data_IF_605358585859
#
_entry.id   IF_605358585859
#
_cell.length_a   1.000
_cell.length_b   1.000
_cell.length_c   1.000
_cell.angle_alpha   90.00
_cell.angle_beta   90.00
_cell.angle_gamma   90.00
#
_symmetry.space_group_name_H-M   'P 1'
#
loop_
_entity.id
_entity.type
_entity.pdbx_description
1 polymer ?
#
# COMPACT_ATOMS: atom_id res chain seq x y z
N UNK A 1 -14.38 24.34 -3.80
CA UNK A 1 -13.02 23.93 -3.05
C UNK A 1 -13.98 22.23 -2.33
N UNK A 2 -15.10 22.27 -2.02
CA UNK A 2 -15.30 20.59 -1.80
C UNK A 2 -15.14 19.69 -3.00
N UNK A 3 -15.13 20.39 -4.80
CA UNK A 3 -14.94 19.17 -5.70
C UNK A 3 -13.71 18.84 -6.01
N UNK A 4 -12.94 19.41 -5.08
CA UNK A 4 -10.80 19.28 -5.51
C UNK A 4 -10.89 18.16 -4.55
N UNK A 5 -11.54 18.40 -2.76
CA UNK A 5 -11.21 17.52 -1.95
C UNK A 5 -11.78 16.35 -2.34
N UNK A 6 -12.19 15.87 -3.03
CA UNK A 6 -13.80 14.65 -3.45
C UNK A 6 -12.52 14.18 -4.68
N UNK A 7 -11.96 14.65 -5.94
CA UNK A 7 -10.77 14.02 -7.17
C UNK A 7 -9.69 13.72 -6.00
N UNK A 8 -9.34 14.67 -4.90
CA UNK A 8 -8.28 14.30 -4.20
C UNK A 8 -7.96 13.10 -3.52
N UNK A 9 -9.06 12.69 -3.07
CA UNK A 9 -9.78 11.80 -1.81
C UNK A 9 -9.80 10.46 -2.84
N UNK A 10 -10.83 10.19 -4.40
CA UNK A 10 -10.69 9.36 -5.10
C UNK A 10 -9.50 8.83 -5.60
N UNK A 11 -8.33 9.95 -6.08
CA UNK A 11 -6.87 9.35 -6.57
C UNK A 11 -6.66 9.05 -5.05
N UNK A 12 -6.22 9.15 -3.97
CA UNK A 12 -5.86 8.53 -3.06
C UNK A 12 -6.73 7.20 -3.12
N UNK A 13 -7.76 7.24 -2.68
CA UNK A 13 -8.55 5.66 -3.02
C UNK A 13 -8.16 4.61 -3.65
N UNK A 14 -7.97 5.51 -5.07
CA UNK A 14 -7.36 4.62 -6.56
C UNK A 14 -6.05 4.10 -6.26
N UNK A 15 -5.32 5.33 -6.36
CA UNK A 15 -3.93 4.72 -5.60
C UNK A 15 -3.31 3.53 -4.41
N UNK A 16 -4.36 4.01 -3.85
CA UNK A 16 -4.22 3.03 -2.61
C UNK A 16 -4.89 1.08 -3.61
N UNK A 17 -5.86 1.07 -3.90
CA UNK A 17 -6.55 -0.05 -4.46
C UNK A 17 -5.39 -0.47 -5.43
N UNK A 18 -4.73 0.59 -6.31
CA UNK A 18 -3.97 0.19 -7.67
C UNK A 18 -2.38 -0.67 -6.82
N UNK A 19 -1.96 0.28 -5.32
CA UNK A 19 -0.88 -0.11 -4.57
C UNK A 19 -1.60 -1.86 -4.73
N UNK A 20 -2.27 -2.13 -4.39
CA UNK A 20 -2.88 -3.41 -3.45
C UNK A 20 -3.22 -4.62 -4.56
N UNK A 21 -3.40 -4.11 -5.64
CA UNK A 21 -3.17 -4.71 -7.19
C UNK A 21 -1.24 -5.35 -7.58
N UNK A 22 -0.28 -3.98 -6.76
CA UNK A 22 0.78 -4.54 -7.34
C UNK A 22 1.37 -5.28 -5.83
N UNK A 23 0.74 -5.68 -5.28
CA UNK A 23 1.04 -6.33 -3.82
C UNK A 23 0.74 -7.64 -4.84
N UNK A 24 2.18 -8.56 -3.92
CA UNK A 24 1.91 -10.21 -4.68
C UNK A 24 1.40 -11.16 -4.27
N UNK A 25 0.53 -10.33 -3.01
CA UNK A 25 -0.83 -11.45 -2.26
C UNK A 25 -2.36 -11.35 -3.02
N UNK A 26 -2.59 -12.54 -3.64
CA UNK A 26 -3.68 -12.56 -3.71
C UNK A 26 -5.32 -12.07 -3.40
N UNK A 27 -5.72 -12.09 -2.15
CA UNK A 27 -6.54 -11.58 -1.44
C UNK A 27 -6.50 -9.69 -1.52
N UNK A 28 -5.41 -9.23 -1.86
CA UNK A 28 -5.34 -8.00 -1.94
C UNK A 28 -5.43 -7.23 -3.04
N UNK A 29 -5.10 -8.37 -3.59
CA UNK A 29 -5.19 -8.17 -5.40
C UNK A 29 -6.81 -7.81 -5.84
N UNK A 30 -7.15 -9.34 -5.48
CA UNK A 30 -9.00 -9.04 -5.53
C UNK A 30 -9.57 -7.92 -5.23
N UNK A 31 -9.05 -7.83 -3.76
CA UNK A 31 -10.11 -6.51 -3.15
C UNK A 31 -9.70 -5.11 -4.23
N UNK A 32 -9.02 -5.49 -4.28
CA UNK A 32 -7.92 -3.77 -5.14
C UNK A 32 -8.89 -3.97 -6.29
N UNK A 33 -8.58 -4.87 -7.43
CA UNK A 33 -9.33 -5.20 -8.80
C UNK A 33 -10.90 -4.51 -8.58
N UNK A 34 -11.66 -5.10 -7.90
CA UNK A 34 -13.21 -5.01 -7.09
C UNK A 34 -13.28 -3.49 -6.96
N UNK A 35 -12.79 -3.08 -6.43
CA UNK A 35 -12.71 -1.34 -5.92
C UNK A 35 -12.45 -0.44 -6.80
N UNK A 36 -10.91 -0.51 -7.56
CA UNK A 36 -11.05 0.33 -7.92
C UNK A 36 -11.15 0.59 -9.30
N UNK A 37 -12.10 0.12 -9.50
CA UNK A 37 -13.41 0.88 -10.84
C UNK A 37 -14.21 1.75 -10.66
N UNK A 38 -14.99 1.56 -9.14
CA UNK A 38 -15.57 2.46 -8.54
C UNK A 38 -15.19 3.88 -8.50
N UNK A 39 -13.60 4.18 -7.72
CA UNK A 39 -13.11 4.52 -7.32
C UNK A 39 -12.68 5.85 -8.40
N UNK A 40 -12.38 5.30 -9.15
CA UNK A 40 -11.52 5.63 -10.43
C UNK A 40 -12.62 6.19 -11.35
N UNK A 41 -13.86 5.56 -11.55
CA UNK A 41 -15.08 6.44 -12.12
C UNK A 41 -15.39 7.78 -11.65
N UNK A 42 -15.47 7.70 -10.18
CA UNK A 42 -16.14 9.13 -9.26
C UNK A 42 -15.30 9.77 -9.43
N UNK A 43 -13.61 9.52 -9.29
CA UNK A 43 -12.97 10.79 -9.60
C UNK A 43 -12.99 11.14 -10.99
N UNK A 44 -13.20 10.36 -11.91
CA UNK A 44 -13.03 10.78 -13.70
C UNK A 44 -14.71 11.61 -13.97
N UNK A 45 -15.83 11.29 -13.15
CA UNK A 45 -16.71 12.24 -13.34
C UNK A 45 -17.20 13.25 -12.57
N UNK A 46 -16.38 13.30 -10.99
CA UNK A 46 -15.92 14.55 -10.12
C UNK A 46 -15.22 15.71 -11.33
N UNK A 47 -14.35 14.72 -11.91
CA UNK A 47 -13.56 15.86 -12.97
C UNK A 47 -14.22 16.44 -13.60
N UNK A 48 -14.78 15.63 -14.26
CA UNK A 48 -15.89 16.01 -15.51
C UNK A 48 -16.78 17.18 -15.17
N UNK A 49 -17.21 16.57 -13.90
CA UNK A 49 -18.46 17.78 -13.26
C UNK A 49 -17.96 19.41 -12.80
N UNK A 50 -16.81 19.20 -12.63
CA UNK A 50 -16.51 20.21 -12.02
C UNK A 50 -15.47 21.17 -13.24
N UNK A 51 -14.54 20.67 -13.78
CA UNK A 51 -13.78 21.38 -14.87
C UNK A 51 -14.25 21.45 -16.25
N UNK A 52 -15.42 20.51 -16.44
CA UNK A 52 -15.87 20.86 -17.64
C UNK A 52 -17.23 21.49 -18.05
N UNK A 53 -17.91 21.38 -16.44
CA UNK A 53 -19.08 22.17 -16.24
C UNK A 53 -20.20 21.23 -16.72
N UNK A 54 -19.98 20.23 -16.63
CA UNK A 54 -21.07 19.10 -17.30
C UNK A 54 -22.01 18.86 -16.06
N UNK A 55 -23.24 19.07 -15.99
CA UNK A 55 -23.90 19.10 -14.88
C UNK A 55 -25.09 17.27 -14.72
N UNK A 56 -24.79 16.59 -16.00
CA UNK A 56 -25.22 15.51 -16.18
C UNK A 56 -24.26 14.24 -15.16
N UNK A 57 -23.26 15.00 -15.52
CA UNK A 57 -21.51 14.50 -14.32
C UNK A 57 -22.06 14.69 -13.04
N UNK A 58 -22.11 15.80 -12.71
CA UNK A 58 -22.29 16.14 -11.41
C UNK A 58 -23.84 15.27 -10.21
N UNK A 59 -24.58 15.13 -11.21
CA UNK A 59 -26.19 14.27 -10.54
C UNK A 59 -25.29 13.06 -11.01
N UNK A 60 -24.88 12.33 -11.59
CA UNK A 60 -24.19 10.85 -11.97
C UNK A 60 -23.28 10.74 -10.32
N UNK A 61 -22.12 11.43 -10.53
CA UNK A 61 -21.13 11.73 -9.04
C UNK A 61 -22.34 11.46 -7.93
N UNK A 62 -23.02 12.58 -7.66
CA UNK A 62 -24.04 12.54 -6.50
C UNK A 62 -24.86 10.95 -6.19
N UNK A 63 -25.31 10.38 -7.54
CA UNK A 63 -26.29 9.40 -6.99
C UNK A 63 -24.77 8.51 -6.25
N UNK A 64 -23.56 8.30 -7.26
CA UNK A 64 -22.62 7.44 -7.02
C UNK A 64 -22.02 7.62 -5.42
N UNK A 65 -21.85 8.93 -5.31
CA UNK A 65 -21.64 9.39 -3.72
C UNK A 65 -22.70 8.73 -2.44
N UNK A 66 -23.95 8.89 -3.15
CA UNK A 66 -24.79 8.05 -2.17
C UNK A 66 -25.33 6.57 -2.09
N UNK A 67 -25.11 6.27 -3.36
CA UNK A 67 -25.00 4.95 -3.33
C UNK A 67 -23.81 4.26 -2.33
N UNK A 68 -22.49 4.91 -2.76
CA UNK A 68 -21.31 4.35 -1.99
C UNK A 68 -21.39 4.52 -0.35
N UNK A 69 -21.94 5.68 -0.13
CA UNK A 69 -21.99 5.67 1.36
C UNK A 69 -23.01 4.65 1.58
N UNK A 70 -24.10 4.55 1.60
CA UNK A 70 -24.73 3.23 1.76
C UNK A 70 -24.11 2.11 1.78
N UNK A 71 -23.34 1.43 0.63
CA UNK A 71 -23.01 0.81 1.02
C UNK A 71 -21.99 0.75 2.12
N UNK A 72 -21.11 1.63 2.26
CA UNK A 72 -19.64 1.96 3.60
C UNK A 72 -20.58 1.96 4.79
N UNK A 73 -21.77 2.58 4.63
CA UNK A 73 -22.47 2.43 6.00
C UNK A 73 -23.01 0.70 6.52
N UNK A 74 -23.26 -0.09 5.52
CA UNK A 74 -23.80 -1.18 5.85
C UNK A 74 -22.47 -2.12 6.52
N UNK A 75 -21.25 -2.27 5.30
CA UNK A 75 -20.30 -2.29 5.52
C UNK A 75 -19.14 -1.86 7.31
N UNK A 76 -19.94 -0.90 7.62
CA UNK A 76 -19.33 -0.46 8.57
C UNK A 76 -20.23 -1.44 10.10
N UNK A 77 -21.51 -1.06 9.81
CA UNK A 77 -22.15 -2.26 10.39
C UNK A 77 -21.86 -3.59 10.76
N UNK A 78 -21.60 -3.79 9.43
CA UNK A 78 -21.24 -5.68 9.84
C UNK A 78 -19.77 -5.63 10.60
N UNK A 79 -18.91 -5.15 10.17
CA UNK A 79 -17.44 -4.88 11.01
C UNK A 79 -17.57 -4.60 12.29
N UNK A 80 -18.32 -3.90 12.75
CA UNK A 80 -19.13 -3.65 14.13
C UNK A 80 -19.26 -4.58 15.07
N UNK A 81 -20.30 -4.90 13.92
CA UNK A 81 -21.77 -6.37 14.68
C UNK A 81 -20.50 -7.39 14.75
N UNK A 82 -19.27 -8.09 14.02
CA UNK A 82 -18.79 -8.88 13.75
C UNK A 82 -17.47 -8.72 15.54
N UNK A 83 -16.99 -7.70 15.82
CA UNK A 83 -16.03 -7.13 16.54
C UNK A 83 -17.21 -7.09 18.04
N UNK A 84 -18.25 -6.89 17.65
CA UNK A 84 -19.88 -7.21 19.01
C UNK A 84 -19.67 -8.62 18.86
N UNK A 85 -19.76 -9.11 18.50
CA UNK A 85 -19.68 -11.07 18.40
C UNK A 85 -18.55 -11.85 18.88
N UNK A 86 -17.56 -11.07 18.31
CA UNK A 86 -15.78 -11.58 19.05
C UNK A 86 -15.40 -11.50 20.05
N UNK A 87 -15.75 -10.59 20.62
CA UNK A 87 -15.79 -9.90 21.99
C UNK A 87 -14.36 -9.74 22.14
N UNK A 88 -13.45 -9.50 20.78
CA UNK A 88 -11.96 -8.76 20.96
C UNK A 88 -12.36 -7.42 20.58
N UNK A 89 -11.01 -6.89 21.91
CA UNK A 89 -10.74 -5.56 21.53
C UNK A 89 -10.72 -4.95 20.43
N UNK A 90 -10.79 -3.47 20.17
CA UNK A 90 -10.36 -3.61 18.40
C UNK A 90 -9.19 -2.92 18.91
N UNK A 91 -8.80 -3.93 17.52
CA UNK A 91 -7.40 -3.47 16.55
C UNK A 91 -7.00 -2.23 15.88
N UNK A 92 -5.90 -1.44 16.52
CA UNK A 92 -5.58 -0.54 15.24
C UNK A 92 -6.04 -0.51 13.81
N UNK A 93 -5.49 -1.36 13.21
CA UNK A 93 -5.97 -1.54 12.25
C UNK A 93 -7.53 -1.85 11.31
N UNK A 94 -7.93 -2.57 12.87
CA UNK A 94 -9.54 -2.48 12.73
C UNK A 94 -10.55 -0.76 12.47
N UNK A 95 -9.51 -0.61 13.58
CA UNK A 95 -10.33 0.68 14.06
C UNK A 95 -9.47 2.06 13.17
N UNK A 96 -8.71 1.75 12.37
CA UNK A 96 -8.77 2.34 10.93
C UNK A 96 -9.38 1.92 9.59
N UNK A 97 -9.39 0.78 9.57
CA UNK A 97 -10.68 0.12 8.32
C UNK A 97 -11.96 0.93 8.93
N UNK A 98 -12.36 0.52 9.94
CA UNK A 98 -13.51 1.46 10.35
C UNK A 98 -13.91 2.64 10.30
N UNK A 99 -12.59 3.56 10.90
CA UNK A 99 -12.95 4.83 10.79
C UNK A 99 -13.00 5.90 9.31
N UNK A 100 -12.37 4.81 8.16
CA UNK A 100 -12.43 5.12 7.00
C UNK A 100 -13.88 4.73 6.49
N UNK A 101 -13.91 3.95 6.85
CA UNK A 101 -15.61 3.72 5.80
C UNK A 101 -16.89 4.77 6.84
N UNK A 102 -16.41 4.64 7.94
CA UNK A 102 -17.18 6.13 8.94
C UNK A 102 -16.98 7.59 7.79
N UNK A 103 -15.64 7.91 7.92
CA UNK A 103 -15.06 9.22 6.81
C UNK A 103 -15.99 8.78 5.50
N UNK A 104 -15.71 7.92 4.51
CA UNK A 104 -16.54 7.94 3.50
C UNK A 104 -18.41 8.05 3.65
N UNK A 105 -18.45 7.05 4.55
CA UNK A 105 -19.91 7.27 4.79
C UNK A 105 -20.58 8.69 4.96
N UNK A 106 -19.95 9.64 5.71
CA UNK A 106 -20.26 10.61 5.83
C UNK A 106 -19.97 11.55 4.79
N UNK A 107 -18.61 11.62 4.46
CA UNK A 107 -18.52 11.99 2.98
C UNK A 107 -18.86 12.07 2.12
N UNK A 108 -19.61 11.06 1.44
CA UNK A 108 -20.79 10.21 0.31
C UNK A 108 -22.23 11.16 0.67
N UNK A 109 -22.49 11.29 1.69
CA UNK A 109 -23.94 11.85 2.05
C UNK A 109 -23.58 13.40 2.04
N UNK A 110 -22.91 14.05 2.24
CA UNK A 110 -22.35 15.35 2.41
C UNK A 110 -21.79 16.29 0.74
N UNK A 111 -21.19 15.41 0.40
CA UNK A 111 -20.25 15.49 -0.98
C UNK A 111 -21.76 15.19 -1.76
N UNK A 112 -22.39 14.30 -1.83
CA UNK A 112 -23.55 13.79 -3.04
C UNK A 112 -24.68 14.76 -2.63
N UNK A 113 -25.02 15.88 -1.43
CA UNK A 113 -26.04 16.82 -1.40
C UNK A 113 -24.64 18.13 -2.12
N UNK A 114 -23.61 18.31 -1.42
CA UNK A 114 -22.84 19.38 -2.97
C UNK A 114 -23.02 19.21 -3.88
N UNK A 115 -22.71 18.13 -5.08
CA UNK A 115 -22.59 17.32 -6.24
C UNK A 115 -24.54 17.86 -6.65
N UNK A 116 -25.30 17.79 -5.74
CA UNK A 116 -26.35 18.03 -6.42
C UNK A 116 -27.23 19.68 -6.54
N UNK A 117 -26.83 20.32 -5.67
CA UNK A 117 -26.48 21.57 -5.55
C UNK A 117 -25.94 22.12 -6.63
N UNK A 118 -24.77 21.86 -7.02
CA UNK A 118 -24.02 22.30 -8.33
C UNK A 118 -24.14 21.89 -9.50
N UNK A 119 -24.69 20.69 -9.96
CA UNK A 119 -26.12 20.19 -10.54
C UNK A 119 -27.26 21.09 -11.08
N UNK A 120 -27.64 21.38 -9.92
CA UNK A 120 -28.87 22.72 -10.03
C UNK A 120 -28.40 23.85 -10.95
N UNK A 121 -27.41 24.17 -9.96
CA UNK A 121 -26.67 25.81 -10.19
C UNK A 121 -26.04 26.04 -11.74
N UNK A 122 -25.20 24.44 -11.88
CA UNK A 122 -24.81 24.14 -13.48
C UNK A 122 -26.05 24.48 -14.84
N UNK A 123 -27.09 23.53 -14.27
CA UNK A 123 -28.46 23.80 -15.14
C UNK A 123 -29.02 25.06 -15.42
N UNK A 124 -29.11 25.77 -14.02
CA UNK A 124 -29.41 26.89 -14.42
C UNK A 124 -28.54 28.35 -15.19
N UNK A 125 -27.02 28.02 -14.97
CA UNK A 125 -26.13 28.72 -15.85
C UNK A 125 -26.51 28.61 -17.34
N UNK A 126 -26.53 27.01 -17.41
CA UNK A 126 -26.97 26.79 -18.90
C UNK A 126 -28.10 27.12 -19.80
N UNK A 127 -29.66 26.88 -18.78
CA UNK A 127 -30.36 27.74 -19.23
C UNK A 127 -30.45 29.76 -19.70
N UNK A 128 -30.01 30.12 -18.82
CA UNK A 128 -29.32 31.29 -18.78
C UNK A 128 -28.31 32.02 -19.92
N UNK A 129 -26.93 30.71 -20.61
CA UNK A 129 -26.45 30.96 -21.44
C UNK A 129 -27.11 30.67 -22.90
N UNK A 130 -28.31 29.47 -22.96
CA UNK A 130 -28.83 29.38 -23.88
C UNK A 130 -29.60 30.49 -23.85
N UNK A 131 -30.28 31.34 -23.22
CA UNK A 131 -30.80 32.85 -23.02
C UNK A 131 -29.91 33.54 -23.48
N UNK A 132 -28.89 33.75 -23.91
CA UNK A 132 -27.65 35.21 -23.91
C UNK A 132 -27.29 34.32 -24.70
N UNK A 133 -27.37 33.84 -25.75
CA UNK A 133 -26.96 33.54 -27.20
C UNK A 133 -26.68 34.59 -28.00
N UNK A 134 -25.89 35.86 -27.36
CA UNK A 134 -24.84 37.18 -28.13
C UNK A 134 -24.07 36.64 -26.71
N UNK A 135 -22.77 36.22 -27.03
CA UNK A 135 -21.53 36.37 -27.02
C UNK A 135 -20.62 36.36 -25.74
N UNK A 136 -21.35 35.85 -24.48
CA UNK A 136 -20.71 36.34 -22.81
C UNK A 136 -20.49 33.90 -22.75
N UNK A 137 -18.92 34.03 -23.29
CA UNK A 137 -18.45 33.14 -22.72
C UNK A 137 -18.21 32.79 -21.36
N UNK A 138 -18.99 31.42 -20.75
CA UNK A 138 -19.04 31.31 -19.45
C UNK A 138 -17.45 31.51 -18.92
N UNK A 139 -18.00 31.24 -17.60
CA UNK A 139 -16.25 31.29 -16.56
C UNK A 139 -16.23 30.01 -16.77
N UNK A 140 -15.38 29.66 -17.58
CA UNK A 140 -14.77 28.65 -17.88
C UNK A 140 -12.98 28.51 -17.23
N UNK A 141 -13.04 27.75 -16.09
CA UNK A 141 -11.92 27.64 -15.32
C UNK A 141 -10.53 27.69 -16.54
N UNK A 142 -9.62 28.68 -16.46
CA UNK A 142 -8.77 28.88 -18.18
C UNK A 142 -8.22 27.98 -17.98
N UNK A 143 -7.21 28.13 -19.30
CA UNK A 143 -6.83 26.87 -20.10
C UNK A 143 -5.82 26.54 -19.64
N UNK A 144 -5.32 27.29 -18.32
CA UNK A 144 -3.95 27.16 -17.33
C UNK A 144 -3.81 26.28 -16.46
N UNK A 145 -5.57 26.34 -16.11
CA UNK A 145 -5.52 25.58 -14.50
C UNK A 145 -6.15 24.16 -15.37
N UNK A 146 -6.60 24.44 -16.40
CA UNK A 146 -6.98 22.63 -16.67
C UNK A 146 -5.83 21.66 -17.26
N UNK A 147 -4.23 22.77 -17.43
CA UNK A 147 -3.18 22.20 -17.93
C UNK A 147 -2.53 21.24 -16.62
N UNK A 148 -2.75 22.58 -15.32
CA UNK A 148 -2.14 22.07 -14.01
C UNK A 148 -2.25 20.81 -13.49
N UNK A 149 -3.87 20.89 -13.37
CA UNK A 149 -4.56 20.11 -12.91
C UNK A 149 -4.52 18.08 -13.76
N UNK A 150 -4.25 18.54 -15.14
CA UNK A 150 -3.96 17.39 -15.88
C UNK A 150 -2.62 16.68 -15.43
N UNK A 151 -1.64 17.34 -14.67
CA UNK A 151 -0.16 16.57 -15.07
C UNK A 151 -0.15 16.19 -12.88
N UNK A 152 -1.70 17.36 -12.21
CA UNK A 152 -1.17 17.06 -10.69
C UNK A 152 -1.85 16.05 -9.83
N UNK A 153 -2.67 15.56 -10.64
CA UNK A 153 -3.81 13.91 -10.33
C UNK A 153 -3.15 12.94 -10.70
N UNK A 154 -2.34 12.92 -11.87
CA UNK A 154 -1.36 11.52 -11.91
C UNK A 154 -0.55 11.64 -11.17
N UNK A 155 0.64 13.25 -10.69
CA UNK A 155 1.72 12.86 -9.87
C UNK A 155 1.36 12.30 -8.75
N UNK A 156 -0.45 12.94 -7.78
CA UNK A 156 -0.48 12.72 -6.65
C UNK A 156 -0.89 11.13 -6.87
N UNK A 157 -0.98 10.80 -7.88
CA UNK A 157 -1.30 9.04 -8.22
C UNK A 157 -0.75 8.23 -8.08
N UNK A 158 0.75 9.11 -8.98
CA UNK A 158 2.00 7.98 -8.77
C UNK A 158 2.73 7.89 -7.43
N UNK A 159 2.67 9.13 -6.43
CA UNK A 159 3.14 9.25 -5.42
C UNK A 159 2.76 8.34 -4.20
N UNK A 160 1.30 8.84 -4.45
CA UNK A 160 0.47 7.90 -2.98
C UNK A 160 0.57 6.31 -3.66
N UNK A 161 0.52 6.07 -4.60
CA UNK A 161 0.94 4.48 -4.65
C UNK A 161 1.83 3.98 -4.23
N UNK A 162 2.94 4.87 -4.80
CA UNK A 162 4.91 3.99 -3.80
C UNK A 162 4.20 4.55 -2.48
N UNK A 163 4.12 5.42 -2.16
CA UNK A 163 3.51 5.78 -0.40
C UNK A 163 2.65 4.39 0.28
N UNK A 164 2.01 4.12 -0.04
CA UNK A 164 0.91 3.12 0.15
C UNK A 164 1.20 1.91 -0.39
N UNK A 165 2.48 1.67 -1.34
CA UNK A 165 3.09 0.24 -1.58
C UNK A 165 4.08 0.10 -0.24
N UNK A 166 4.76 0.68 -0.05
CA UNK A 166 5.83 0.91 0.44
C UNK A 166 5.25 0.85 1.85
N UNK A 167 4.08 1.46 2.65
CA UNK A 167 3.82 1.44 3.64
C UNK A 167 2.84 -0.22 4.11
N UNK A 168 2.29 -0.66 3.10
CA UNK A 168 1.64 -2.13 3.51
C UNK A 168 2.81 -3.06 3.77
N UNK A 169 4.24 -3.26 3.28
CA UNK A 169 5.07 -4.06 3.69
C UNK A 169 4.64 -5.84 3.63
N UNK A 170 5.68 -6.79 3.32
CA UNK A 170 5.62 -8.06 3.29
C UNK A 170 4.66 -8.21 4.58
N UNK A 171 3.54 -9.27 4.59
CA UNK A 171 2.87 -9.38 5.56
C UNK A 171 3.35 -10.72 5.93
N UNK A 172 3.59 -11.80 5.49
CA UNK A 172 4.14 -13.08 5.76
C UNK A 172 5.02 -12.72 4.67
N UNK A 173 5.68 -14.56 4.90
CA UNK A 173 6.94 -14.75 3.96
C UNK A 173 5.96 -16.04 3.29
N UNK A 174 6.20 -16.42 2.30
CA UNK A 174 6.65 -17.87 1.18
C UNK A 174 7.05 -18.81 2.00
N UNK A 175 6.23 -19.86 2.19
CA UNK A 175 6.65 -21.21 2.87
C UNK A 175 6.95 -22.46 1.32
N UNK A 176 7.98 -22.54 1.07
CA UNK A 176 8.82 -23.53 -0.24
C UNK A 176 9.39 -23.99 0.43
N UNK A 177 9.22 -25.10 -0.52
CA UNK A 177 10.71 -26.19 -0.34
C UNK A 177 11.69 -25.31 -1.31
N UNK A 178 13.56 -25.87 -0.22
CA UNK A 178 14.87 -25.02 -0.88
C UNK A 178 14.72 -24.86 -2.60
N UNK A 179 14.34 -25.87 -3.21
CA UNK A 179 14.41 -26.16 -4.17
C UNK A 179 13.54 -25.34 -5.30
N UNK A 180 12.44 -24.82 -4.95
CA UNK A 180 11.47 -23.59 -5.15
C UNK A 180 11.38 -22.09 -5.11
N UNK A 181 12.67 -21.87 -4.78
CA UNK A 181 13.39 -20.41 -4.26
C UNK A 181 13.81 -19.89 -5.03
N UNK A 182 13.69 -18.73 -5.53
CA UNK A 182 14.80 -18.41 -6.63
C UNK A 182 15.92 -17.50 -6.48
N UNK A 183 16.28 -17.97 -4.99
CA UNK A 183 18.04 -17.95 -4.86
C UNK A 183 18.51 -19.85 -4.17
N UNK A 184 19.25 -19.82 -4.83
CA UNK A 184 19.83 -21.23 -4.66
C UNK A 184 20.58 -21.46 -2.97
N UNK A 185 19.63 -21.91 -2.03
CA UNK A 185 19.98 -22.00 -0.56
C UNK A 185 20.89 -23.52 -0.44
N UNK A 186 21.30 -23.56 0.82
CA UNK A 186 22.69 -24.40 0.96
C UNK A 186 21.55 -25.62 1.43
N UNK A 187 22.92 -26.86 0.72
CA UNK A 187 22.10 -28.05 1.23
C UNK A 187 21.50 -28.32 2.43
N UNK A 188 20.53 -29.41 2.93
CA UNK A 188 20.35 -29.58 4.11
C UNK A 188 19.32 -28.42 5.08
N UNK A 189 19.53 -26.86 3.94
CA UNK A 189 18.05 -26.44 3.97
C UNK A 189 16.87 -26.63 4.13
N UNK A 190 16.07 -25.96 5.41
CA UNK A 190 14.60 -26.90 5.10
C UNK A 190 13.39 -25.52 6.14
N UNK A 191 12.29 -26.14 5.85
CA UNK A 191 11.38 -24.63 7.32
C UNK A 191 12.05 -22.97 5.97
N UNK A 192 11.87 -23.40 4.72
CA UNK A 192 12.13 -22.10 4.15
C UNK A 192 11.40 -21.32 4.29
N UNK A 193 11.46 -20.14 4.55
CA UNK A 193 10.56 -18.90 4.72
C UNK A 193 11.52 -17.97 3.39
N UNK A 194 10.36 -16.78 2.93
CA UNK A 194 11.14 -16.01 2.13
C UNK A 194 9.90 -15.04 1.49
N UNK A 195 10.76 -13.70 1.27
CA UNK A 195 9.58 -12.50 0.84
C UNK A 195 10.34 -12.05 0.14
N UNK A 196 9.79 -10.78 -0.93
CA UNK A 196 10.86 -10.14 -1.95
C UNK A 196 9.40 -9.06 -2.13
N UNK A 197 9.90 -7.44 -1.86
CA UNK A 197 9.31 -7.13 -1.07
C UNK A 197 9.74 -5.67 -1.75
N UNK A 198 9.50 -4.62 -2.34
CA UNK A 198 9.89 -3.06 -2.77
C UNK A 198 11.80 -3.29 -2.76
N UNK A 199 12.48 -4.33 -3.61
CA UNK A 199 13.61 -3.95 -3.82
C UNK A 199 14.27 -5.19 -3.01
N UNK A 200 13.74 -4.91 -2.14
CA UNK A 200 14.32 -6.02 -0.92
C UNK A 200 13.78 -7.34 -0.55
N UNK A 201 14.68 -8.52 -0.61
CA UNK A 201 14.65 -9.46 -0.62
C UNK A 201 15.49 -10.46 0.41
N UNK A 202 14.51 -11.24 1.46
CA UNK A 202 14.92 -12.29 2.65
C UNK A 202 14.65 -13.14 2.97
N UNK A 203 15.12 -13.71 3.34
CA UNK A 203 14.82 -15.26 3.65
C UNK A 203 15.25 -15.95 4.99
N UNK A 204 14.98 -16.95 5.29
CA UNK A 204 14.98 -17.26 6.74
C UNK A 204 14.73 -19.10 6.96
N UNK A 205 15.31 -19.92 7.25
CA UNK A 205 15.60 -21.57 7.16
C UNK A 205 16.54 -21.94 7.71
N UNK A 206 15.84 -22.73 8.51
CA UNK A 206 16.73 -23.95 9.29
C UNK A 206 18.01 -24.55 8.96
N UNK A 207 18.66 -24.64 9.34
CA UNK A 207 19.85 -25.35 9.01
C UNK A 207 20.85 -25.44 10.19
N UNK A 208 22.16 -26.54 10.58
CA UNK A 208 22.80 -26.27 10.84
C UNK A 208 23.90 -25.39 10.94
N UNK A 209 24.55 -25.01 11.89
CA UNK A 209 25.86 -23.85 12.20
C UNK A 209 26.80 -24.58 11.50
N UNK A 210 27.21 -25.57 11.10
CA UNK A 210 28.20 -25.72 10.50
C UNK A 210 28.54 -25.47 9.41
N UNK A 211 27.12 -25.68 8.57
CA UNK A 211 26.99 -25.95 7.27
C UNK A 211 26.08 -24.62 6.68
N UNK A 212 25.71 -23.40 7.41
CA UNK A 212 25.47 -22.23 7.64
C UNK A 212 26.89 -21.74 7.64
N UNK A 213 27.60 -21.78 8.00
CA UNK A 213 29.02 -20.75 7.95
C UNK A 213 29.66 -21.64 6.99
N UNK A 214 29.97 -22.44 7.01
CA UNK A 214 30.82 -23.10 5.46
C UNK A 214 29.81 -22.27 4.24
N UNK A 215 28.60 -22.43 3.91
CA UNK A 215 27.65 -21.92 2.94
C UNK A 215 28.13 -20.40 3.03
N UNK A 216 27.48 -19.49 3.87
CA UNK A 216 27.88 -18.01 4.04
C UNK A 216 29.10 -17.78 3.47
N UNK A 217 30.48 -18.83 4.35
CA UNK A 217 32.33 -17.84 4.09
C UNK A 217 31.90 -18.40 2.26
N UNK A 218 31.53 -19.29 1.50
CA UNK A 218 31.52 -19.67 0.41
C UNK A 218 30.92 -18.50 -0.22
N UNK A 219 29.84 -17.92 -0.25
CA UNK A 219 28.69 -17.34 -0.59
C UNK A 219 30.01 -15.63 -0.78
N UNK A 220 30.25 -15.33 0.81
CA UNK A 220 30.79 -14.34 0.79
C UNK A 220 32.14 -13.74 0.21
N UNK A 221 33.20 -15.06 0.33
CA UNK A 221 34.13 -14.86 -0.77
C UNK A 221 34.34 -14.90 -1.97
N UNK A 222 33.40 -15.52 -2.82
CA UNK A 222 33.13 -15.49 -4.12
C UNK A 222 32.92 -14.10 -4.27
N UNK A 223 32.37 -13.04 -3.48
CA UNK A 223 31.77 -11.71 -3.95
C UNK A 223 32.50 -10.36 -3.16
N UNK A 224 33.73 -11.03 -2.64
CA UNK A 224 34.46 -10.57 -1.80
C UNK A 224 36.15 -10.92 -1.47
N UNK A 225 37.22 -10.09 -2.03
CA UNK A 225 37.89 -10.76 -1.74
C UNK A 225 39.02 -10.38 -0.42
N UNK A 226 38.58 -9.40 0.56
CA UNK A 226 38.24 -8.88 1.77
C UNK A 226 37.67 -9.29 3.04
N UNK A 227 36.86 -10.67 2.68
CA UNK A 227 36.36 -11.60 3.78
C UNK A 227 36.85 -11.94 4.76
N UNK A 228 36.92 -11.54 6.04
CA UNK A 228 38.18 -11.95 7.09
C UNK A 228 36.71 -13.13 8.41
N UNK A 229 35.74 -13.48 8.21
CA UNK A 229 35.16 -14.37 8.51
C UNK A 229 33.97 -13.76 9.28
N UNK A 230 33.04 -14.53 9.43
CA UNK A 230 31.84 -14.04 10.50
C UNK A 230 32.34 -13.22 11.35
N UNK A 231 31.68 -12.34 11.88
CA UNK A 231 31.93 -11.93 13.12
C UNK A 231 30.17 -12.23 14.34
N UNK A 232 31.07 -12.28 15.65
CA UNK A 232 30.37 -12.92 16.50
C UNK A 232 29.24 -11.98 16.78
N UNK A 233 28.23 -12.62 17.34
CA UNK A 233 26.73 -11.84 17.99
C UNK A 233 27.27 -11.01 19.23
N UNK A 234 27.60 -10.09 19.68
CA UNK A 234 28.53 -10.16 21.09
C UNK A 234 27.14 -8.60 21.78
N UNK A 235 26.52 -8.27 20.80
CA UNK A 235 25.03 -7.55 21.26
C UNK A 235 23.49 -8.03 19.99
N UNK A 236 22.29 -7.21 20.90
CA UNK A 236 21.50 -7.65 19.99
C UNK A 236 21.52 -6.90 18.89
N UNK A 237 21.78 -8.02 17.93
CA UNK A 237 21.45 -7.76 16.27
C UNK A 237 19.48 -8.18 15.47
N UNK A 238 19.56 -7.08 14.91
CA UNK A 238 18.06 -7.07 14.13
C UNK A 238 18.09 -7.26 13.21
N UNK A 239 17.24 -8.35 12.26
CA UNK A 239 16.76 -8.24 10.80
C UNK A 239 15.97 -8.24 10.28
N UNK A 240 15.34 -7.71 9.39
CA UNK A 240 14.02 -7.21 8.89
C UNK A 240 13.16 -8.86 8.59
N UNK A 241 11.87 -8.86 9.31
CA UNK A 241 11.29 -9.84 9.01
C UNK A 241 9.75 -9.76 8.62
N UNK A 242 9.03 -10.76 8.12
CA UNK A 242 7.56 -10.35 7.82
C UNK A 242 6.47 -10.00 8.93
N UNK A 243 5.66 -9.55 8.49
CA UNK A 243 4.52 -8.28 9.85
C UNK A 243 3.52 -9.15 10.43
N UNK A 244 3.25 -10.31 10.81
CA UNK A 244 2.01 -10.87 11.80
C UNK A 244 2.57 -11.11 12.71
N UNK A 245 1.92 -11.55 14.03
CA UNK A 245 0.45 -11.13 14.33
C UNK A 245 0.90 -10.16 15.76
N UNK A 246 -0.01 -9.34 16.27
CA UNK A 246 -0.66 -8.61 16.88
C UNK A 246 -0.58 -6.64 17.24
N UNK A 247 -1.56 -6.14 17.63
CA UNK A 247 -2.34 -4.71 17.57
C UNK A 247 -1.75 -3.63 17.93
N UNK A 248 -0.23 -3.97 18.93
CA UNK A 248 0.53 -2.74 19.62
C UNK A 248 2.02 -2.87 19.27
N UNK A 249 2.44 -3.23 18.12
CA UNK A 249 3.79 -2.97 18.12
C UNK A 249 4.26 -1.54 16.99
N UNK A 250 5.29 -1.27 17.37
CA UNK A 250 6.31 -0.16 16.49
C UNK A 250 6.82 -1.04 15.52
N UNK A 251 7.47 -0.61 14.36
CA UNK A 251 7.72 -0.56 12.95
C UNK A 251 8.39 -1.99 12.74
N UNK A 252 9.12 -2.52 11.51
CA UNK A 252 8.52 -4.10 11.06
C UNK A 252 9.56 -4.62 11.70
N UNK A 253 8.82 -5.67 12.27
CA UNK A 253 9.32 -6.94 13.23
C UNK A 253 10.77 -7.19 12.76
N UNK A 254 11.61 -7.11 13.30
CA UNK A 254 13.13 -7.29 13.16
C UNK A 254 13.09 -8.98 14.54
N UNK A 255 14.01 -9.55 13.72
CA UNK A 255 14.21 -10.88 14.19
C UNK A 255 15.69 -10.22 15.06
N UNK A 256 15.42 -10.40 16.62
CA UNK A 256 16.23 -9.74 17.32
C UNK A 256 17.28 -11.10 17.50
N UNK A 257 18.57 -11.18 17.40
CA UNK A 257 19.29 -12.54 17.50
C UNK A 257 20.21 -12.06 18.66
N UNK A 258 20.55 -12.87 19.49
CA UNK A 258 20.92 -12.66 20.74
C UNK A 258 22.25 -13.13 20.85
N UNK A 259 22.65 -14.12 19.64
CA UNK A 259 23.72 -15.01 20.19
C UNK A 259 23.93 -16.03 18.48
N UNK A 260 24.94 -15.73 18.13
CA UNK A 260 25.33 -16.40 16.98
C UNK A 260 26.75 -15.74 15.88
N UNK A 261 25.94 -15.75 14.75
CA UNK A 261 26.81 -15.07 13.25
C UNK A 261 26.33 -14.32 13.05
N UNK A 262 27.08 -13.09 12.56
CA UNK A 262 26.10 -11.83 11.40
C UNK A 262 27.67 -11.94 10.78
N UNK A 263 27.38 -11.06 9.50
CA UNK A 263 28.08 -10.43 8.71
C UNK A 263 27.20 -9.97 7.27
N UNK A 264 27.62 -8.46 7.47
CA UNK A 264 26.80 -7.04 6.52
C UNK A 264 27.87 -6.70 5.78
N UNK A 265 27.38 -6.25 4.53
CA UNK A 265 28.38 -5.29 3.26
C UNK A 265 27.77 -4.80 2.37
N UNK A 266 27.81 -3.48 2.23
CA UNK A 266 27.52 -3.11 0.98
C UNK A 266 27.84 -3.67 -0.34
N UNK A 267 27.04 -3.98 -1.21
CA UNK A 267 27.05 -4.25 -2.87
C UNK A 267 26.40 -3.53 -3.73
N UNK A 268 26.71 -3.02 -4.60
CA UNK A 268 25.88 -2.08 -5.79
C UNK A 268 25.04 -1.33 -5.36
N UNK A 269 24.49 -0.44 -4.45
CA UNK A 269 23.62 -0.12 -3.86
C UNK A 269 22.83 -1.09 -3.19
N UNK A 270 22.86 -2.06 -2.24
CA UNK A 270 22.24 -2.86 -1.42
C UNK A 270 23.20 -3.07 -0.36
N UNK A 271 22.48 -3.20 0.87
CA UNK A 271 22.91 -3.45 2.14
C UNK A 271 22.77 -5.48 1.68
N UNK A 272 23.68 -6.07 2.55
CA UNK A 272 23.42 -8.07 2.14
C UNK A 272 23.94 -8.18 3.47
N UNK A 273 23.01 -8.63 4.15
CA UNK A 273 23.25 -9.21 5.39
C UNK A 273 22.77 -10.41 5.33
N UNK A 274 24.09 -11.58 6.41
CA UNK A 274 23.78 -13.74 6.57
C UNK A 274 24.00 -12.76 8.16
N UNK A 275 23.03 -14.10 8.59
CA UNK A 275 23.13 -13.59 10.32
C UNK A 275 22.51 -15.32 10.28
N UNK A 276 22.81 -16.04 11.80
CA UNK A 276 22.67 -17.54 12.12
C UNK A 276 22.09 -16.94 13.61
N UNK A 277 20.96 -17.53 13.90
CA UNK A 277 20.90 -17.48 15.19
C UNK A 277 20.37 -19.16 16.16
N UNK A 278 21.94 -19.52 16.66
CA UNK A 278 22.06 -20.28 17.14
C UNK A 278 21.09 -20.81 18.74
N UNK A 279 20.41 -20.42 18.93
CA UNK A 279 19.31 -20.78 19.99
C UNK A 279 17.96 -21.16 19.23
N UNK A 280 17.61 -20.52 18.08
CA UNK A 280 17.06 -20.84 17.42
C UNK A 280 17.21 -22.27 16.17
N UNK A 281 18.30 -21.95 15.75
CA UNK A 281 19.13 -23.36 14.57
C UNK A 281 18.37 -22.26 12.86
N UNK A 282 18.33 -21.37 12.88
CA UNK A 282 18.20 -20.77 11.94
C UNK A 282 18.66 -19.24 11.43
N UNK A 283 19.09 -19.67 9.92
CA UNK A 283 19.44 -18.93 9.57
C UNK A 283 19.01 -17.99 8.88
N UNK A 284 19.41 -16.84 8.41
CA UNK A 284 18.79 -15.48 7.93
C UNK A 284 19.48 -14.57 6.68
N UNK A 285 18.93 -14.40 5.81
CA UNK A 285 19.58 -13.46 4.50
C UNK A 285 18.89 -12.20 3.87
N UNK A 286 19.38 -11.46 4.45
CA UNK A 286 18.59 -10.25 3.82
C UNK A 286 19.34 -9.29 3.01
N UNK A 287 18.64 -9.06 1.60
CA UNK A 287 19.47 -8.31 0.63
C UNK A 287 18.46 -6.71 0.77
N UNK A 288 18.59 -5.96 0.89
CA UNK A 288 17.88 -4.92 1.05
C UNK A 288 18.56 -3.21 0.03
N UNK A 289 18.06 -2.68 -0.61
CA UNK A 289 17.97 -1.91 -1.65
C UNK A 289 18.24 -0.47 -0.76
N UNK A 290 19.47 0.31 -1.20
CA UNK A 290 20.07 1.38 -0.49
C UNK A 290 18.35 2.34 -0.67
N UNK A 291 17.88 2.89 0.71
CA UNK A 291 16.30 3.57 0.75
C UNK A 291 16.59 4.91 -0.48
N UNK A 292 15.51 4.81 -1.78
CA UNK A 292 15.34 5.98 -2.60
C UNK A 292 14.57 7.04 -1.79
#
# INVERSE_FOLDING_TARGET
MCSVAAIVFCTLLTAFCFASVLHPWGIRQLGGLLLMPGFLGLGLTQYAATFQSKANRAETAARLYSLGSGFAFIALVCVLLDLYRMGEPMSWPVAGLAGLLLLFATWGRWGGRLNRQWAAELRAWQEETASDQDGSEAPVAGPADRRLLRFLFPAIFVAATWVFYLWMGPRFGEHLSADQTPLALPQGASDVCYWIYAGTTAFEFSISEDEFLRWSEQQIARRRNDFKGLEPIGARFAMPRYRQWLPNAPPPHDVVIGGGYHYGWRQRGRNVDYAYDAAAGRAYYCSVADSL
#
